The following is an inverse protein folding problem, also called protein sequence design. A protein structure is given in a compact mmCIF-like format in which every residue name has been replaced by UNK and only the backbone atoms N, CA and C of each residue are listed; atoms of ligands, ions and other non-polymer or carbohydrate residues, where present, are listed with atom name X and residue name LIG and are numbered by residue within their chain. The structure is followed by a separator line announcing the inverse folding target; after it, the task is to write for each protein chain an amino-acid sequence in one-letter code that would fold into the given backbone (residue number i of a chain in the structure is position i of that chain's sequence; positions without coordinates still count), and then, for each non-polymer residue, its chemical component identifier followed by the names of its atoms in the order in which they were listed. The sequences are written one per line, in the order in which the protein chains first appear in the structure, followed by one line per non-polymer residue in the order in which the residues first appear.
data_IF_358390854528
#
_entry.id   IF_358390854528
#
_cell.length_a   1.000
_cell.length_b   1.000
_cell.length_c   1.000
_cell.angle_alpha   90.00
_cell.angle_beta   90.00
_cell.angle_gamma   90.00
#
_symmetry.space_group_name_H-M   'P 1'
#
loop_
_entity.id
_entity.type
_entity.pdbx_description
1 polymer ?
#
# COMPACT_ATOMS: atom_id res chain seq x y z
N UNK A 1 21.62 -18.11 22.88
CA UNK A 1 21.16 -17.32 24.15
C UNK A 1 21.89 -16.97 25.33
N UNK A 2 21.72 -16.07 25.87
CA UNK A 2 22.68 -15.05 26.97
C UNK A 2 22.00 -15.45 27.92
N UNK A 3 23.07 -16.29 29.16
CA UNK A 3 23.03 -16.24 30.28
C UNK A 3 22.38 -15.64 31.04
N UNK A 4 22.70 -14.59 31.24
CA UNK A 4 21.53 -13.18 31.40
C UNK A 4 20.56 -12.87 31.09
N UNK A 5 19.79 -13.45 30.21
CA UNK A 5 18.65 -13.83 29.54
C UNK A 5 17.85 -14.87 30.47
N UNK A 6 18.37 -15.99 30.20
CA UNK A 6 17.81 -17.14 31.02
C UNK A 6 17.47 -16.64 32.61
N UNK A 7 18.85 -16.31 33.48
CA UNK A 7 18.65 -15.75 34.44
C UNK A 7 17.47 -15.12 35.03
N UNK A 8 17.23 -14.05 34.17
CA UNK A 8 15.78 -13.28 33.74
C UNK A 8 14.61 -13.86 33.80
N UNK A 9 14.66 -14.96 33.38
CA UNK A 9 13.29 -15.61 32.95
C UNK A 9 13.40 -16.44 34.11
N UNK A 10 14.19 -17.50 34.53
CA UNK A 10 14.20 -17.88 35.70
C UNK A 10 13.74 -16.99 37.06
N UNK A 11 14.18 -15.72 37.03
CA UNK A 11 14.07 -15.07 38.40
C UNK A 11 12.44 -14.35 38.25
N UNK A 12 11.75 -14.19 37.03
CA UNK A 12 10.24 -14.05 37.00
C UNK A 12 9.44 -15.41 36.69
N UNK A 13 10.14 -16.71 36.84
CA UNK A 13 9.61 -17.92 37.34
C UNK A 13 9.13 -18.32 35.73
N UNK A 14 9.19 -17.58 34.57
CA UNK A 14 8.72 -17.88 33.06
C UNK A 14 9.73 -18.86 32.57
N UNK A 15 8.95 -20.10 32.00
CA UNK A 15 9.11 -21.03 31.31
C UNK A 15 9.57 -20.88 29.78
N UNK A 16 10.61 -20.93 29.20
CA UNK A 16 10.82 -20.54 27.89
C UNK A 16 10.94 -21.58 26.81
N UNK A 17 10.14 -21.98 26.30
CA UNK A 17 9.67 -22.77 24.95
C UNK A 17 10.58 -22.40 23.87
N UNK A 18 11.20 -23.79 23.54
CA UNK A 18 12.11 -23.56 22.07
C UNK A 18 11.03 -24.00 21.35
N UNK A 19 11.58 -23.60 20.13
CA UNK A 19 10.62 -24.52 18.81
C UNK A 19 12.31 -25.47 18.86
N UNK A 20 11.84 -26.67 18.01
CA UNK A 20 13.00 -27.64 18.09
C UNK A 20 13.82 -27.30 16.48
N UNK A 21 14.88 -27.71 16.72
CA UNK A 21 15.83 -27.67 15.63
C UNK A 21 15.49 -27.77 14.21
N UNK A 22 15.31 -27.37 12.96
CA UNK A 22 15.30 -27.52 11.93
C UNK A 22 13.62 -28.03 11.90
N UNK A 23 12.79 -27.51 13.00
CA UNK A 23 11.38 -26.97 12.94
C UNK A 23 10.66 -25.97 12.18
N UNK A 24 10.83 -25.12 10.91
CA UNK A 24 10.28 -24.52 10.78
C UNK A 24 8.31 -23.90 11.05
N UNK A 25 8.12 -24.97 10.97
CA UNK A 25 6.08 -24.72 11.21
C UNK A 25 5.89 -24.66 12.32
N UNK A 26 6.78 -24.48 13.47
CA UNK A 26 6.20 -24.30 15.24
C UNK A 26 6.57 -22.84 15.02
N UNK A 27 7.38 -21.87 14.18
CA UNK A 27 7.30 -20.80 14.08
C UNK A 27 6.59 -19.72 12.88
N UNK A 28 5.43 -19.70 12.68
CA UNK A 28 3.92 -19.48 11.97
C UNK A 28 4.28 -18.06 11.45
N UNK A 29 4.71 -17.21 12.74
CA UNK A 29 5.16 -16.13 12.35
C UNK A 29 6.31 -15.39 11.57
N UNK A 30 7.21 -16.19 11.23
CA UNK A 30 8.70 -16.42 10.66
C UNK A 30 8.44 -16.88 9.15
N UNK A 31 7.65 -17.81 9.22
CA UNK A 31 7.30 -18.40 7.76
C UNK A 31 6.25 -17.41 7.32
N UNK A 32 5.32 -16.87 7.56
CA UNK A 32 4.31 -15.75 7.19
C UNK A 32 5.20 -14.97 6.91
N UNK A 33 6.36 -14.33 7.41
CA UNK A 33 7.33 -13.01 7.11
C UNK A 33 7.73 -13.35 6.01
N UNK A 34 8.19 -14.36 6.02
CA UNK A 34 9.62 -14.96 4.81
C UNK A 34 8.27 -15.02 3.55
N UNK A 35 7.29 -15.48 3.40
CA UNK A 35 6.15 -15.61 2.89
C UNK A 35 5.85 -14.12 2.17
N UNK A 36 5.87 -13.58 2.87
CA UNK A 36 5.00 -11.91 2.30
C UNK A 36 6.78 -11.60 1.54
N UNK A 37 7.79 -11.51 2.63
CA UNK A 37 9.19 -10.98 1.88
C UNK A 37 9.18 -11.48 -0.15
N UNK A 38 9.32 -12.95 0.36
CA UNK A 38 9.33 -13.35 -0.88
C UNK A 38 8.06 -13.17 -2.18
N UNK A 39 6.82 -13.12 -1.67
CA UNK A 39 6.22 -13.16 -2.77
C UNK A 39 5.99 -11.49 -3.05
N UNK A 40 6.68 -10.99 -2.71
CA UNK A 40 6.41 -9.29 -3.19
C UNK A 40 8.15 -8.72 -3.72
N UNK A 41 9.03 -9.63 -3.75
CA UNK A 41 10.53 -9.60 -3.56
C UNK A 41 11.28 -8.61 -3.03
N UNK A 42 10.52 -8.01 -1.44
CA UNK A 42 11.10 -6.74 -1.20
C UNK A 42 12.49 -6.84 -0.75
N UNK A 43 13.07 -5.87 -0.58
CA UNK A 43 14.49 -5.85 0.21
C UNK A 43 14.60 -6.45 1.46
N UNK A 44 15.67 -7.05 1.84
CA UNK A 44 15.92 -7.12 3.15
C UNK A 44 15.76 -6.11 4.42
N UNK A 45 15.76 -5.29 3.89
CA UNK A 45 15.87 -4.03 4.72
C UNK A 45 14.39 -3.93 5.38
N UNK A 46 13.28 -4.15 4.80
CA UNK A 46 11.45 -4.39 5.14
C UNK A 46 11.62 -5.23 6.12
N UNK A 47 12.61 -6.31 6.54
CA UNK A 47 12.25 -7.74 7.17
C UNK A 47 11.26 -7.13 8.30
N UNK A 48 11.75 -6.10 9.20
CA UNK A 48 10.61 -5.44 10.63
C UNK A 48 9.48 -5.42 10.24
N UNK A 49 9.41 -4.56 9.00
CA UNK A 49 7.76 -4.07 8.80
C UNK A 49 7.24 -5.43 8.23
N UNK A 50 7.83 -6.46 7.32
CA UNK A 50 7.30 -7.62 7.01
C UNK A 50 6.45 -8.28 8.10
N UNK A 51 7.85 -8.36 9.34
CA UNK A 51 6.99 -8.80 10.86
C UNK A 51 6.11 -8.33 11.72
N UNK A 52 6.00 -7.14 11.56
CA UNK A 52 5.16 -6.70 12.30
C UNK A 52 3.75 -6.71 11.31
N UNK A 53 3.74 -6.20 10.49
CA UNK A 53 2.58 -7.25 9.87
C UNK A 53 2.12 -8.48 9.31
N UNK A 54 2.67 -9.25 9.17
CA UNK A 54 2.52 -10.83 9.64
C UNK A 54 1.51 -10.95 10.78
N UNK A 55 2.51 -10.20 12.07
CA UNK A 55 1.84 -10.33 13.34
C UNK A 55 0.65 -10.05 13.47
N UNK A 56 0.46 -8.39 12.75
CA UNK A 56 -0.86 -7.94 12.40
C UNK A 56 -2.02 -8.69 12.00
N UNK A 57 -1.42 -9.11 11.23
CA UNK A 57 -2.34 -10.04 9.78
C UNK A 57 -2.79 -11.39 10.95
N UNK A 58 -2.08 -12.13 11.63
CA UNK A 58 -2.48 -13.54 12.43
C UNK A 58 -3.02 -13.10 13.58
N UNK A 59 -3.25 -12.06 14.15
CA UNK A 59 -3.35 -12.09 15.61
C UNK A 59 -5.37 -11.35 15.17
N UNK A 60 -5.45 -10.65 14.07
CA UNK A 60 -6.91 -9.91 13.21
C UNK A 60 -7.31 -11.37 12.63
N UNK A 61 -6.73 -12.18 11.86
CA UNK A 61 -7.23 -13.10 10.71
C UNK A 61 -8.07 -14.89 12.08
N UNK A 62 -9.19 -14.87 11.65
CA UNK A 62 -9.60 -16.26 12.56
C UNK A 62 -8.84 -17.12 12.24
N UNK A 63 -8.87 -18.26 12.97
CA UNK A 63 -7.98 -19.59 13.41
C UNK A 63 -9.26 -20.64 13.13
N UNK A 64 -8.98 -21.95 12.48
CA UNK A 64 -9.63 -23.24 13.43
C UNK A 64 -9.50 -23.43 15.00
N UNK A 65 -8.76 -23.56 15.47
CA UNK A 65 -7.76 -23.88 16.80
C UNK A 65 -8.82 -23.10 17.52
N UNK A 66 -9.28 -22.16 17.07
CA UNK A 66 -10.62 -21.01 18.35
C UNK A 66 -11.74 -20.90 17.53
N UNK A 67 -12.26 -21.74 17.07
CA UNK A 67 -13.40 -22.17 16.58
C UNK A 67 -13.89 -20.66 15.75
N UNK A 68 -12.83 -21.01 14.62
CA UNK A 68 -12.95 -19.32 13.90
C UNK A 68 -12.84 -18.16 14.46
N UNK A 69 -12.43 -18.49 15.73
CA UNK A 69 -12.25 -16.66 16.08
C UNK A 69 -10.74 -15.64 16.29
N UNK A 70 -10.45 -14.78 16.07
CA UNK A 70 -9.51 -14.24 15.92
C UNK A 70 -9.00 -14.37 17.04
N UNK A 71 -7.61 -14.19 17.46
CA UNK A 71 -6.57 -14.28 19.04
C UNK A 71 -7.14 -12.43 18.94
N UNK A 72 -7.37 -11.54 17.98
CA UNK A 72 -7.62 -10.05 18.71
C UNK A 72 -9.23 -10.37 19.90
N UNK A 73 -10.39 -11.34 18.71
CA UNK A 73 -11.04 -11.63 19.47
C UNK A 73 -11.27 -11.94 20.95
N UNK A 74 -10.11 -12.75 20.83
CA UNK A 74 -10.56 -13.68 21.85
C UNK A 74 -9.87 -12.95 23.17
N UNK A 75 -9.07 -11.86 23.02
CA UNK A 75 -8.08 -11.07 24.14
C UNK A 75 -9.21 -9.80 24.51
N UNK A 76 -9.64 -9.06 23.29
CA UNK A 76 -10.15 -8.18 23.59
C UNK A 76 -11.94 -8.00 23.46
N UNK A 77 -12.78 -9.45 23.39
CA UNK A 77 -14.04 -9.35 23.45
C UNK A 77 -14.77 -9.18 22.39
N UNK A 78 -13.97 -8.43 21.34
CA UNK A 78 -14.84 -7.58 20.55
C UNK A 78 -13.84 -8.03 19.03
N UNK A 79 -15.13 -8.36 18.01
CA UNK A 79 -14.40 -8.42 16.28
C UNK A 79 -13.34 -7.60 15.81
N UNK A 80 -12.67 -7.57 15.36
CA UNK A 80 -11.22 -6.75 14.72
C UNK A 80 -12.13 -6.33 13.87
N UNK A 81 -12.30 -4.87 13.18
CA UNK A 81 -12.45 -4.51 11.67
C UNK A 81 -11.18 -5.02 10.81
N UNK A 82 -11.83 -5.16 9.71
CA UNK A 82 -10.60 -5.99 8.97
C UNK A 82 -10.15 -5.06 7.92
N UNK A 83 -11.66 -4.27 7.69
CA UNK A 83 -11.95 -3.97 6.18
C UNK A 83 -10.45 -2.76 5.63
N UNK A 84 -9.92 -2.02 6.24
CA UNK A 84 -8.81 -1.65 6.35
C UNK A 84 -7.20 -2.38 5.94
N UNK A 85 -7.69 -3.74 6.17
CA UNK A 85 -6.47 -4.50 5.52
C UNK A 85 -6.30 -4.44 3.87
N UNK A 86 -5.45 -4.44 3.89
CA UNK A 86 -4.60 -4.32 2.39
C UNK A 86 -3.50 -5.14 1.91
N UNK A 87 -3.05 -5.24 0.90
CA UNK A 87 -1.88 -6.24 0.04
C UNK A 87 -0.56 -5.75 0.27
N UNK A 88 0.57 -6.10 1.62
CA UNK A 88 1.60 -5.70 1.65
C UNK A 88 2.27 -5.57 0.25
N UNK A 89 3.03 -5.27 0.54
CA UNK A 89 4.44 -4.70 -0.70
C UNK A 89 3.92 -4.04 -1.81
N UNK A 90 2.39 -3.59 -1.93
CA UNK A 90 1.66 -3.21 -3.45
C UNK A 90 2.07 -1.52 -3.27
N UNK A 91 2.22 -1.20 -4.76
CA UNK A 91 1.92 0.24 -5.01
C UNK A 91 0.96 1.04 -4.35
N UNK A 92 1.49 1.68 -3.97
CA UNK A 92 0.41 3.11 -3.35
C UNK A 92 0.63 4.52 -3.78
N UNK A 93 -0.41 5.10 -3.49
CA UNK A 93 -0.23 6.72 -4.26
C UNK A 93 -0.41 7.20 -3.07
N UNK A 94 0.37 8.13 -1.72
CA UNK A 94 -0.37 9.22 -0.89
C UNK A 94 -0.46 10.38 -1.06
N UNK A 95 -1.23 11.45 -0.72
CA UNK A 95 -1.50 12.86 -0.85
C UNK A 95 -0.10 13.04 0.23
N UNK A 96 0.52 14.51 -0.17
CA UNK A 96 1.20 15.19 0.76
C UNK A 96 0.52 16.22 0.63
N UNK A 97 -0.02 16.86 1.96
CA UNK A 97 -0.68 18.01 2.37
C UNK A 97 0.43 19.06 3.02
N UNK A 98 0.86 18.93 2.28
CA UNK A 98 1.87 20.71 2.66
C UNK A 98 0.88 21.35 2.80
N UNK A 99 0.61 22.05 3.81
CA UNK A 99 -0.19 23.84 3.54
C UNK A 99 0.89 24.19 2.59
N UNK A 100 0.21 25.52 1.84
CA UNK A 100 1.53 26.48 0.84
C UNK A 100 2.13 25.89 -0.19
N UNK A 101 1.43 24.91 -0.54
CA UNK A 101 2.19 24.70 -2.05
C UNK A 101 1.13 24.87 -3.21
N UNK A 102 1.97 25.38 -4.53
CA UNK A 102 1.00 26.18 -5.93
C UNK A 102 -0.27 25.03 -5.80
N UNK A 103 -1.11 25.55 -6.51
CA UNK A 103 -2.65 25.04 -6.81
C UNK A 103 -2.36 24.29 -8.08
N UNK A 104 -1.43 24.27 -8.77
CA UNK A 104 -1.05 23.08 -9.70
C UNK A 104 0.05 22.29 -9.35
N UNK A 105 0.49 22.02 -7.99
CA UNK A 105 1.53 20.87 -8.30
C UNK A 105 0.98 19.13 -7.39
N UNK A 106 1.76 18.57 -8.59
CA UNK A 106 1.70 17.22 -7.89
C UNK A 106 1.27 16.85 -6.85
N UNK A 107 0.30 16.41 -6.21
CA UNK A 107 -0.50 15.98 -5.13
C UNK A 107 -0.31 14.43 -4.43
N UNK A 108 -0.02 13.39 -5.59
CA UNK A 108 0.07 11.61 -5.56
C UNK A 108 1.57 11.44 -5.65
N UNK A 109 2.13 10.85 -4.66
CA UNK A 109 2.90 10.40 -5.00
C UNK A 109 3.00 8.76 -4.68
N UNK A 110 4.43 8.57 -5.08
CA UNK A 110 4.39 6.83 -5.32
C UNK A 110 5.38 6.10 -4.09
N UNK A 111 4.35 5.07 -3.63
CA UNK A 111 5.09 4.31 -2.15
C UNK A 111 4.62 2.84 -1.88
N UNK A 112 5.46 2.05 -1.31
CA UNK A 112 4.90 0.98 -1.72
C UNK A 112 4.22 0.60 0.22
N UNK A 113 3.36 -0.05 0.46
CA UNK A 113 3.08 -0.49 1.50
C UNK A 113 3.53 -1.07 2.46
N UNK A 114 4.00 -0.61 3.64
CA UNK A 114 4.63 -1.77 4.67
C UNK A 114 4.00 -1.61 5.98
N UNK A 115 2.97 -1.58 5.78
CA UNK A 115 1.79 -2.36 7.15
C UNK A 115 1.28 -1.19 7.76
N UNK A 116 0.99 -1.55 9.49
CA UNK A 116 -0.02 -0.57 10.37
C UNK A 116 1.15 -0.13 11.06
N UNK A 117 0.80 1.14 11.51
CA UNK A 117 1.62 1.88 12.45
C UNK A 117 0.62 1.23 13.64
N UNK A 118 1.30 1.11 15.49
CA UNK A 118 0.51 0.55 16.30
C UNK A 118 -0.94 1.92 16.98
N UNK A 119 -0.47 2.86 17.13
CA UNK A 119 -1.14 4.26 17.34
C UNK A 119 -1.83 5.03 16.64
N UNK A 120 -1.80 4.79 14.75
CA UNK A 120 -2.68 5.83 14.27
C UNK A 120 -3.48 4.99 13.25
N UNK A 121 -5.01 5.43 13.12
CA UNK A 121 -5.73 4.86 11.64
C UNK A 121 -5.06 5.46 10.66
N UNK A 122 -4.13 4.78 9.86
CA UNK A 122 -3.08 5.49 9.19
C UNK A 122 -2.18 4.14 8.22
N UNK A 123 -1.44 4.14 7.55
CA UNK A 123 -0.59 3.28 6.83
C UNK A 123 1.08 3.60 6.63
N UNK A 124 1.33 2.71 6.94
CA UNK A 124 2.88 2.67 7.00
C UNK A 124 3.35 2.63 5.30
N UNK A 125 4.17 4.04 4.88
CA UNK A 125 4.46 3.77 3.42
C UNK A 125 5.95 3.69 3.35
N UNK A 126 6.56 3.34 2.57
CA UNK A 126 8.01 3.25 1.88
C UNK A 126 8.25 4.39 0.32
N UNK A 127 8.53 5.81 0.69
CA UNK A 127 8.70 6.70 -0.30
C UNK A 127 9.23 6.34 -1.01
N UNK A 128 9.01 6.16 -2.29
CA UNK A 128 9.87 5.05 -3.52
C UNK A 128 11.00 6.53 -4.09
N UNK A 129 10.90 7.41 -4.11
CA UNK A 129 11.55 8.66 -4.59
C UNK A 129 12.75 9.27 -3.58
N UNK A 130 11.99 9.65 -2.27
CA UNK A 130 12.61 10.22 -1.68
C UNK A 130 13.41 9.53 -0.61
N UNK A 131 13.28 8.19 -0.36
CA UNK A 131 13.44 6.86 0.42
C UNK A 131 13.36 7.07 1.54
N UNK A 132 12.02 7.84 2.17
CA UNK A 132 11.61 7.37 3.19
C UNK A 132 10.93 7.10 3.56
N UNK A 133 10.69 6.64 4.91
CA UNK A 133 9.36 6.06 5.51
C UNK A 133 8.10 6.93 5.52
N UNK A 134 6.91 7.05 5.63
CA UNK A 134 6.03 7.80 5.60
C UNK A 134 4.94 7.27 6.30
N UNK A 135 4.01 8.23 7.89
CA UNK A 135 2.90 7.61 7.97
C UNK A 135 1.65 8.34 7.37
N UNK A 136 0.48 7.85 6.44
CA UNK A 136 -0.35 8.71 5.61
C UNK A 136 -1.74 7.92 6.07
N UNK A 137 -2.81 8.62 5.82
CA UNK A 137 -4.15 7.85 5.75
C UNK A 137 -4.79 7.83 4.59
N UNK A 138 -4.39 9.25 3.90
CA UNK A 138 -4.90 9.51 2.41
C UNK A 138 -4.14 9.12 1.88
N UNK A 139 -4.61 7.77 0.86
CA UNK A 139 -3.63 6.87 0.18
C UNK A 139 -4.76 6.15 -0.73
N UNK A 140 -4.36 5.73 -1.93
CA UNK A 140 -4.90 4.98 -3.15
C UNK A 140 -4.03 3.70 -3.26
N UNK A 141 -4.24 2.46 -3.16
CA UNK A 141 -3.75 1.31 -3.31
C UNK A 141 -4.00 0.66 -4.52
N UNK A 142 -2.82 0.16 -5.61
CA UNK A 142 -3.23 -0.37 -6.63
C UNK A 142 -2.50 -2.19 -6.20
N UNK A 143 -3.82 -2.80 -5.54
CA UNK A 143 -3.10 -4.19 -4.62
C UNK A 143 -2.75 -5.27 -6.42
N UNK A 144 -2.68 -5.39 -7.33
CA UNK A 144 -2.21 -5.68 -8.01
C UNK A 144 -0.30 -5.53 -8.80
N UNK A 145 -0.03 -4.25 -8.61
CA UNK A 145 1.10 -4.04 -8.71
C UNK A 145 2.33 -3.77 -7.84
N UNK A 146 3.39 -3.99 -8.17
CA UNK A 146 4.61 -4.76 -7.03
C UNK A 146 5.55 -3.67 -7.25
N UNK A 147 6.53 -2.69 -7.24
CA UNK A 147 7.32 -2.54 -7.73
C UNK A 147 8.77 -2.92 -7.60
N UNK A 148 9.09 -3.86 -6.51
CA UNK A 148 10.21 -5.07 -6.48
C UNK A 148 9.70 -6.39 -7.34
N UNK A 149 8.38 -6.82 -7.80
CA UNK A 149 8.48 -7.34 -8.37
C UNK A 149 9.50 -7.55 -9.83
N UNK A 150 10.46 -8.38 -9.96
CA UNK A 150 10.69 -8.47 -11.37
C UNK A 150 10.11 -9.25 -12.33
N UNK A 151 9.36 -8.77 -13.27
CA UNK A 151 9.02 -9.48 -14.82
C UNK A 151 7.65 -10.49 -14.55
N UNK A 152 6.68 -9.80 -14.86
CA UNK A 152 5.86 -9.73 -16.03
C UNK A 152 4.99 -8.78 -16.18
N UNK A 153 5.80 -7.86 -17.08
CA UNK A 153 5.52 -6.75 -17.71
C UNK A 153 5.39 -6.80 -18.72
N UNK A 154 4.31 -8.04 -19.84
CA UNK A 154 4.42 -7.60 -21.38
C UNK A 154 4.51 -6.31 -21.33
N UNK A 155 5.38 -6.12 -22.66
CA UNK A 155 5.39 -4.53 -23.17
C UNK A 155 4.36 -3.44 -22.66
N UNK A 156 4.94 -3.06 -21.48
CA UNK A 156 4.33 -1.68 -21.09
C UNK A 156 5.71 -0.84 -21.82
N UNK A 157 5.85 0.00 -22.77
CA UNK A 157 6.02 0.85 -23.56
C UNK A 157 6.61 2.15 -22.70
N UNK A 158 7.14 2.24 -21.92
CA UNK A 158 7.73 3.56 -21.14
C UNK A 158 6.82 4.62 -22.06
N UNK A 159 5.82 5.66 -21.68
CA UNK A 159 5.57 6.92 -22.59
C UNK A 159 7.20 7.83 -22.19
N UNK A 160 7.75 7.89 -22.98
CA UNK A 160 8.89 8.49 -22.88
C UNK A 160 8.25 10.28 -23.81
N UNK A 161 8.97 10.72 -22.52
CA UNK A 161 8.79 12.68 -22.63
C UNK A 161 7.46 13.00 -23.67
N UNK A 162 6.96 13.28 -23.05
CA UNK A 162 5.09 14.20 -23.25
C UNK A 162 7.03 15.48 -23.85
N UNK A 163 7.24 15.95 -24.67
CA UNK A 163 7.33 17.04 -25.61
C UNK A 163 5.84 17.79 -25.53
N UNK A 164 6.50 18.46 -25.30
CA UNK A 164 5.43 19.77 -25.49
C UNK A 164 5.14 20.07 -27.09
N UNK A 165 3.68 19.79 -27.34
CA UNK A 165 2.87 20.15 -28.85
C UNK A 165 3.79 21.86 -29.24
N UNK A 166 4.26 21.97 -29.86
CA UNK A 166 4.79 22.99 -31.12
C UNK A 166 3.48 23.53 -32.00
N UNK A 167 3.41 24.72 -31.53
CA UNK A 167 2.51 25.61 -32.09
C UNK A 167 2.72 25.63 -33.35
N UNK A 168 1.66 24.96 -34.18
CA UNK A 168 1.23 25.27 -36.07
C UNK A 168 0.20 25.18 -36.16
N UNK A 169 -0.20 26.23 -36.74
CA UNK A 169 -1.13 26.89 -37.80
C UNK A 169 -1.97 25.47 -38.37
N UNK A 170 -3.29 25.66 -38.24
CA UNK A 170 -4.37 25.51 -38.83
C UNK A 170 -5.05 26.31 -39.37
N UNK A 171 -5.18 26.40 -40.44
CA UNK A 171 -6.25 27.53 -41.62
C UNK A 171 -7.31 27.29 -41.60
N UNK A 172 -8.38 28.53 -41.35
CA UNK A 172 -9.84 28.79 -41.33
C UNK A 172 -9.60 28.69 -42.70
N UNK A 173 -10.74 28.16 -43.48
CA UNK A 173 -10.83 28.41 -45.07
C UNK A 173 -12.74 29.01 -44.57
N UNK A 174 -12.59 30.46 -44.72
CA UNK A 174 -14.23 30.97 -44.50
C UNK A 174 -15.26 30.63 -45.87
N UNK A 175 -16.45 29.66 -45.34
CA UNK A 175 -17.36 29.39 -45.34
C UNK A 175 -18.93 30.30 -45.28
N UNK A 176 -19.06 30.74 -46.61
CA UNK A 176 -20.44 31.32 -46.43
C UNK A 176 -21.38 31.96 -45.71
N UNK A 177 -21.90 32.16 -45.24
CA UNK A 177 -23.35 32.17 -44.44
C UNK A 177 -24.32 33.17 -45.63
N UNK A 178 -25.40 32.46 -45.84
CA UNK A 178 -26.35 32.74 -47.16
C UNK A 178 -26.93 33.99 -45.94
N UNK A 179 -27.34 35.01 -46.23
CA UNK A 179 -28.59 36.05 -45.30
C UNK A 179 -29.04 36.63 -47.19
N UNK A 180 -29.79 35.79 -47.32
CA UNK A 180 -31.45 35.64 -47.90
C UNK A 180 -32.46 36.17 -47.23
N UNK A 181 -32.88 37.47 -47.10
CA UNK A 181 -34.11 37.72 -47.01
C UNK A 181 -35.33 37.45 -47.64
N UNK A 182 -36.48 37.24 -47.14
CA UNK A 182 -37.66 37.72 -47.39
C UNK A 182 -38.48 37.31 -47.15
N UNK A 183 -39.54 38.64 -46.90
CA UNK A 183 -40.41 38.99 -46.15
C UNK A 183 -42.20 38.67 -46.64
N UNK A 184 -42.93 38.84 -45.73
CA UNK A 184 -44.31 38.57 -46.56
C UNK A 184 -45.09 36.93 -46.22
N UNK A 185 -45.79 36.70 -45.49
CA UNK A 185 -47.72 36.61 -45.53
C UNK A 185 -47.57 35.14 -43.99
N UNK A 186 -48.26 35.66 -42.70
CA UNK A 186 -49.74 36.26 -42.95
C UNK A 186 -50.33 36.58 -41.35
N UNK A 187 -51.17 37.76 -41.46
CA UNK A 187 -51.99 38.06 -40.80
C UNK A 187 -53.05 37.04 -40.61
N UNK A 188 -53.77 36.49 -39.79
CA UNK A 188 -55.12 36.20 -39.07
C UNK A 188 -55.32 35.15 -38.33
#
# INVERSE_FOLDING_TARGET
MSQNFQDFLRFKVLVHEKSCAYTPQQNGIVERTRALMFQYHLPKSFWGDAVLTSTYLINRLPSHILDWKSPYEMLNKEAPDISHLRVFGCLVFFTNIVPHKEKFAPRAFPAIFLGYPPSQKAYKLFDIVNHKVIISRDVVFYEHLFPYKIGDQGNVSTPNTINAPDHDHIGFEPGLIDLGKDESALLA
#
